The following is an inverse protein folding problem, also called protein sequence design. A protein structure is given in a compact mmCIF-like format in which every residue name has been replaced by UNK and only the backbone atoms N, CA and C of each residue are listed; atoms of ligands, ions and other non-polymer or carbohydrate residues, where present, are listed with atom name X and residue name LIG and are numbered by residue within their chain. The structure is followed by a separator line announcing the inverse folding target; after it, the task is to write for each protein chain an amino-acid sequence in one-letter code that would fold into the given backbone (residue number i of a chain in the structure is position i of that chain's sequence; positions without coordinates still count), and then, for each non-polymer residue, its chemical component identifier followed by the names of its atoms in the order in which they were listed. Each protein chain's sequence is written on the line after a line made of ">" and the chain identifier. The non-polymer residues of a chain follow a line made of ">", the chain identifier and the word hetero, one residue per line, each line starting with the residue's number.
data_IF_878526779753
#
_entry.id   IF_878526779753
#
_cell.length_a   1.000
_cell.length_b   1.000
_cell.length_c   1.000
_cell.angle_alpha   90.00
_cell.angle_beta   90.00
_cell.angle_gamma   90.00
#
_symmetry.space_group_name_H-M   'P 1'
#
loop_
_entity.id
_entity.type
_entity.pdbx_description
1 polymer ?
#
# COMPACT_ATOMS: atom_id res chain seq x y z
N UNK A 1 -19.78 -36.76 -51.12
CA UNK A 1 -19.37 -36.69 -49.74
C UNK A 1 -18.40 -36.50 -49.56
N UNK A 2 -17.30 -35.89 -48.88
CA UNK A 2 -17.42 -35.49 -47.69
C UNK A 2 -16.84 -34.15 -47.49
N UNK A 3 -17.79 -32.84 -47.04
CA UNK A 3 -17.28 -31.41 -46.83
C UNK A 3 -16.20 -31.42 -45.25
N UNK A 4 -15.35 -31.49 -45.32
CA UNK A 4 -14.45 -30.72 -44.06
C UNK A 4 -13.74 -29.92 -43.84
N UNK A 5 -15.24 -29.09 -42.73
CA UNK A 5 -14.93 -28.01 -42.68
C UNK A 5 -14.20 -27.86 -41.69
N UNK A 6 -13.20 -27.24 -41.51
CA UNK A 6 -11.68 -26.99 -41.13
C UNK A 6 -11.95 -25.55 -40.04
N UNK A 7 -12.59 -25.51 -38.99
CA UNK A 7 -12.71 -24.31 -38.00
C UNK A 7 -11.27 -23.96 -37.39
N UNK A 8 -10.82 -22.91 -38.14
CA UNK A 8 -9.57 -22.13 -37.94
C UNK A 8 -9.33 -21.83 -36.50
N UNK A 9 -8.34 -22.39 -35.93
CA UNK A 9 -7.69 -22.25 -34.41
C UNK A 9 -7.61 -20.60 -33.72
N UNK A 10 -9.13 -20.46 -33.27
CA UNK A 10 -9.58 -18.69 -32.60
C UNK A 10 -9.25 -18.68 -31.26
N UNK A 11 -8.62 -20.46 -30.95
CA UNK A 11 -8.65 -20.44 -28.63
C UNK A 11 -7.37 -20.05 -28.50
N UNK A 12 -6.18 -19.89 -29.44
CA UNK A 12 -4.64 -19.90 -29.34
C UNK A 12 -4.32 -18.36 -28.92
N UNK A 13 -5.00 -17.33 -29.51
CA UNK A 13 -4.62 -15.82 -29.54
C UNK A 13 -4.65 -15.34 -28.20
N UNK A 14 -6.20 -15.59 -27.77
CA UNK A 14 -6.97 -15.51 -26.47
C UNK A 14 -6.11 -15.76 -25.63
N UNK A 15 -5.45 -16.86 -25.32
CA UNK A 15 -4.52 -17.11 -24.17
C UNK A 15 -2.96 -16.47 -24.21
N UNK A 16 -2.43 -16.68 -25.51
CA UNK A 16 -1.37 -15.92 -25.03
C UNK A 16 -1.48 -14.34 -24.68
N UNK A 17 -2.35 -13.48 -25.22
CA UNK A 17 -2.53 -12.16 -24.86
C UNK A 17 -2.98 -12.50 -23.08
N UNK A 18 -3.87 -12.88 -22.68
CA UNK A 18 -4.42 -13.21 -21.22
C UNK A 18 -3.06 -13.49 -20.61
N UNK A 19 -2.06 -14.14 -20.75
CA UNK A 19 -0.59 -14.49 -20.45
C UNK A 19 0.20 -13.83 -20.71
N UNK A 20 0.37 -13.06 -21.51
CA UNK A 20 1.22 -11.67 -21.86
C UNK A 20 0.99 -10.35 -20.57
N UNK A 21 -0.60 -10.08 -20.25
CA UNK A 21 -1.25 -9.05 -19.92
C UNK A 21 -0.93 -9.74 -17.95
N UNK A 22 -0.84 -11.32 -17.77
CA UNK A 22 -1.21 -11.18 -16.59
C UNK A 22 0.95 -11.50 -16.15
N UNK A 23 1.52 -11.29 -17.22
CA UNK A 23 3.13 -11.26 -16.92
C UNK A 23 3.48 -10.08 -17.07
N UNK A 24 2.79 -9.00 -17.51
CA UNK A 24 3.09 -7.87 -17.42
C UNK A 24 2.58 -7.12 -15.92
N UNK A 25 1.29 -8.02 -15.80
CA UNK A 25 0.89 -7.40 -14.05
C UNK A 25 1.42 -8.01 -13.26
N UNK A 26 1.73 -9.34 -13.54
CA UNK A 26 2.80 -9.68 -11.96
C UNK A 26 4.06 -9.37 -12.14
N UNK A 27 4.88 -8.93 -13.53
CA UNK A 27 5.78 -8.32 -12.66
C UNK A 27 6.22 -6.62 -12.18
N UNK A 28 4.97 -6.18 -12.56
CA UNK A 28 4.19 -4.60 -11.91
C UNK A 28 4.21 -5.13 -10.33
N UNK A 29 3.81 -5.99 -9.87
CA UNK A 29 3.59 -6.70 -8.87
C UNK A 29 4.98 -6.53 -8.52
N UNK A 30 5.85 -7.92 -8.68
CA UNK A 30 7.24 -8.07 -8.27
C UNK A 30 7.64 -6.51 -7.96
N UNK A 31 8.05 -5.56 -9.11
CA UNK A 31 8.90 -4.79 -9.20
C UNK A 31 8.43 -3.67 -8.32
N UNK A 32 7.07 -3.43 -7.63
CA UNK A 32 6.26 -3.08 -6.64
C UNK A 32 6.92 -3.49 -5.24
N UNK A 33 6.78 -4.90 -5.23
CA UNK A 33 7.29 -5.55 -3.92
C UNK A 33 8.66 -5.16 -3.66
N UNK A 34 9.74 -5.30 -4.21
CA UNK A 34 10.90 -5.15 -4.56
C UNK A 34 11.34 -3.60 -4.11
N UNK A 35 10.75 -2.67 -4.93
CA UNK A 35 10.56 -1.17 -4.24
C UNK A 35 10.19 -1.22 -3.25
N UNK A 36 9.73 -1.63 -2.19
CA UNK A 36 8.89 -1.36 -1.34
C UNK A 36 10.31 -1.73 -0.07
N UNK A 37 10.42 -2.85 -0.49
CA UNK A 37 11.65 -3.86 0.25
C UNK A 37 13.07 -2.72 0.84
N UNK A 38 13.01 -2.13 -1.21
CA UNK A 38 13.99 -1.35 -1.06
C UNK A 38 14.33 -0.23 0.32
N UNK A 39 12.96 0.54 -0.29
CA UNK A 39 12.77 1.27 0.69
C UNK A 39 12.41 1.22 2.32
N UNK A 40 12.08 -0.10 2.48
CA UNK A 40 12.49 -0.39 4.07
C UNK A 40 13.99 -0.49 3.77
N UNK A 41 14.56 -1.13 3.11
CA UNK A 41 16.45 -1.40 3.78
C UNK A 41 16.40 -0.19 3.62
N UNK A 42 16.77 1.35 2.74
CA UNK A 42 17.13 2.92 3.03
C UNK A 42 16.75 3.44 3.87
N UNK A 43 15.35 3.53 4.47
CA UNK A 43 14.90 3.53 6.05
C UNK A 43 15.85 2.91 7.20
N UNK A 44 15.94 1.71 7.14
CA UNK A 44 16.60 1.04 8.40
C UNK A 44 18.21 1.33 8.19
N UNK A 45 18.85 1.50 7.26
CA UNK A 45 20.16 2.04 6.66
C UNK A 45 20.57 3.25 6.90
N UNK A 46 19.75 4.24 7.46
CA UNK A 46 19.62 5.48 7.44
C UNK A 46 20.83 6.90 6.78
N UNK A 47 20.53 6.29 5.44
CA UNK A 47 21.40 7.09 3.94
C UNK A 47 20.16 7.79 3.77
N UNK A 48 18.99 7.73 3.83
CA UNK A 48 17.88 8.37 3.02
C UNK A 48 17.58 9.90 4.23
N UNK A 49 17.82 11.03 3.51
CA UNK A 49 17.31 12.26 4.07
C UNK A 49 15.86 12.06 3.79
N UNK A 50 15.18 13.06 4.84
CA UNK A 50 13.43 12.99 4.61
C UNK A 50 12.65 13.77 3.47
N UNK A 51 13.95 14.51 2.90
CA UNK A 51 13.69 15.24 1.59
C UNK A 51 13.39 14.07 0.39
N UNK A 52 15.06 12.95 0.24
CA UNK A 52 14.98 12.49 -0.59
C UNK A 52 13.68 11.00 -0.36
N UNK A 53 13.43 10.68 0.70
CA UNK A 53 12.37 9.61 1.10
C UNK A 53 11.17 9.81 0.43
N UNK A 54 10.42 11.54 0.54
CA UNK A 54 9.30 11.98 0.16
C UNK A 54 9.12 12.11 -1.64
N UNK A 55 10.57 12.34 -2.18
CA UNK A 55 10.88 11.79 -3.65
C UNK A 55 10.10 10.92 -4.47
N UNK A 56 10.69 9.40 -3.37
CA UNK A 56 10.59 8.45 -3.74
C UNK A 56 9.43 7.90 -3.89
N UNK A 57 8.67 8.34 -2.00
CA UNK A 57 7.60 7.86 -2.07
C UNK A 57 6.72 8.56 -2.90
N UNK A 58 6.34 10.00 -3.21
CA UNK A 58 5.47 10.41 -4.60
C UNK A 58 5.88 9.61 -5.72
N UNK A 59 7.18 9.53 -6.34
CA UNK A 59 7.83 8.75 -7.71
C UNK A 59 6.59 7.73 -7.70
N UNK A 60 6.83 6.47 -6.43
CA UNK A 60 6.20 5.25 -6.26
C UNK A 60 4.27 5.33 -6.36
N UNK A 61 4.29 6.38 -5.51
CA UNK A 61 2.70 6.93 -5.71
C UNK A 61 2.07 6.94 -6.89
N UNK A 62 2.93 8.01 -7.89
CA UNK A 62 2.64 8.24 -9.07
C UNK A 62 2.71 7.23 -10.22
N UNK A 63 3.60 6.17 -9.79
CA UNK A 63 3.75 5.10 -10.67
C UNK A 63 2.77 3.75 -10.50
N UNK A 64 2.71 3.74 -9.14
CA UNK A 64 1.79 2.73 -8.61
C UNK A 64 0.43 2.80 -8.12
N UNK A 65 0.34 4.10 -8.06
CA UNK A 65 -0.87 4.45 -7.55
C UNK A 65 -1.79 3.88 -6.28
N UNK A 66 -3.15 3.87 -6.23
CA UNK A 66 -3.91 2.98 -4.98
C UNK A 66 -3.05 1.86 -4.61
N UNK A 67 -2.72 0.88 -5.17
CA UNK A 67 -1.51 -0.27 -5.05
C UNK A 67 -0.52 -0.38 -4.26
N UNK A 68 0.49 0.88 -4.15
CA UNK A 68 1.10 1.24 -3.61
C UNK A 68 1.27 0.95 -1.91
N UNK A 69 -0.31 1.86 -2.06
CA UNK A 69 -0.59 2.19 -0.37
C UNK A 69 -1.54 0.93 0.73
N UNK A 70 -1.72 0.13 -0.63
CA UNK A 70 -2.46 -1.25 -0.45
C UNK A 70 -1.28 -2.08 -0.26
N UNK A 71 -0.28 -2.32 -0.47
CA UNK A 71 0.83 -3.26 -0.28
C UNK A 71 1.84 -2.68 1.09
N UNK A 72 1.98 -1.07 1.22
CA UNK A 72 2.42 -1.21 2.32
C UNK A 72 1.61 -1.19 3.08
N UNK A 73 0.21 -1.30 3.08
CA UNK A 73 -0.45 -1.75 4.77
C UNK A 73 -0.16 -3.40 4.87
N UNK A 74 0.21 -4.13 3.97
CA UNK A 74 0.28 -5.40 3.27
C UNK A 74 1.87 -6.05 4.58
N UNK A 75 3.06 -5.05 4.14
CA UNK A 75 3.69 -5.76 4.31
C UNK A 75 4.15 -5.33 5.87
N UNK A 76 3.01 -4.67 6.63
CA UNK A 76 3.31 -4.35 8.14
C UNK A 76 2.86 -5.67 8.63
N UNK A 77 1.89 -6.87 8.13
CA UNK A 77 1.60 -8.39 8.15
C UNK A 77 2.68 -9.19 8.92
N UNK A 78 3.36 -8.68 7.22
CA UNK A 78 4.60 -9.69 6.81
C UNK A 78 6.30 -9.49 7.29
N UNK A 79 6.22 -8.23 8.06
CA UNK A 79 8.14 -8.00 8.27
C UNK A 79 7.94 -8.05 9.63
N UNK A 80 9.29 -8.22 9.99
CA UNK A 80 10.18 -7.94 10.84
C UNK A 80 10.32 -6.96 11.69
N UNK A 81 10.13 -7.18 12.92
CA UNK A 81 9.69 -5.42 14.22
C UNK A 81 10.46 -4.35 13.46
N UNK A 82 11.29 -4.22 13.23
CA UNK A 82 12.45 -3.45 12.60
C UNK A 82 12.02 -2.49 11.26
N UNK A 83 11.53 -3.47 10.71
CA UNK A 83 10.72 -3.67 9.20
C UNK A 83 9.87 -2.76 9.59
N UNK A 84 9.05 -3.12 10.30
CA UNK A 84 7.78 -2.44 10.48
C UNK A 84 7.58 -1.15 11.45
N UNK A 85 8.51 -0.71 12.02
CA UNK A 85 8.90 0.54 12.55
C UNK A 85 9.12 1.50 11.26
N UNK A 86 10.11 0.89 9.66
CA UNK A 86 10.27 1.51 9.07
C UNK A 86 9.10 1.91 8.19
N UNK A 87 8.09 0.74 8.00
CA UNK A 87 6.85 0.89 7.11
C UNK A 87 5.62 1.86 8.00
N UNK A 88 5.63 2.03 9.18
CA UNK A 88 4.75 2.69 9.91
C UNK A 88 5.17 4.50 9.38
N UNK A 89 6.58 4.60 9.52
CA UNK A 89 7.26 5.68 9.41
C UNK A 89 6.84 6.04 8.04
N UNK A 90 7.19 5.38 6.88
CA UNK A 90 6.78 5.39 5.24
C UNK A 90 5.65 5.78 5.16
N UNK A 91 4.25 4.90 6.08
CA UNK A 91 2.95 5.61 5.74
C UNK A 91 2.51 6.91 6.58
N UNK A 92 3.22 7.27 7.24
CA UNK A 92 3.23 8.36 8.21
C UNK A 92 3.66 9.40 7.29
N UNK A 93 4.42 9.87 6.50
CA UNK A 93 5.19 10.55 5.18
C UNK A 93 4.26 10.48 4.25
N UNK A 94 3.78 9.38 3.87
CA UNK A 94 3.21 9.39 2.64
C UNK A 94 1.56 9.66 2.94
N UNK A 95 1.07 10.51 4.17
CA UNK A 95 -0.51 10.53 4.45
C UNK A 95 -1.37 10.11 3.31
N UNK A 96 -1.23 8.98 2.77
CA UNK A 96 -2.39 9.14 1.93
C UNK A 96 -3.99 8.59 2.55
N UNK A 97 -4.91 9.20 2.23
CA UNK A 97 -5.97 8.96 3.21
C UNK A 97 -6.83 7.32 2.44
N UNK A 98 -6.35 6.45 1.52
CA UNK A 98 -6.51 5.18 1.01
C UNK A 98 -5.76 4.56 2.13
N UNK A 99 -4.58 4.65 2.76
CA UNK A 99 -4.69 4.02 3.93
C UNK A 99 -5.41 3.39 5.49
N UNK A 100 -6.41 4.76 5.46
CA UNK A 100 -6.50 4.76 6.91
C UNK A 100 -8.03 3.44 7.23
N UNK A 101 -8.72 3.32 6.12
CA UNK A 101 -9.68 2.16 6.22
C UNK A 101 -8.79 0.52 6.44
N UNK A 102 -8.07 0.67 5.71
CA UNK A 102 -7.30 -0.98 6.26
C UNK A 102 -6.60 -1.18 7.32
N UNK A 103 -6.19 0.23 7.71
CA UNK A 103 -5.03 0.71 8.93
C UNK A 103 -6.40 0.20 10.08
N UNK A 104 -7.52 0.86 9.89
CA UNK A 104 -8.60 0.67 11.27
C UNK A 104 -8.54 -0.57 10.83
N UNK A 105 -9.33 -1.33 10.05
CA UNK A 105 -9.32 -2.57 10.03
C UNK A 105 -8.08 -3.68 10.83
N UNK A 106 -6.81 -3.44 10.60
CA UNK A 106 -5.74 -3.89 11.10
C UNK A 106 -5.50 -3.82 12.83
N UNK A 107 -6.30 -2.39 13.40
CA UNK A 107 -6.16 -2.49 14.55
C UNK A 107 -7.19 -2.84 15.20
N UNK A 108 -8.33 -3.24 14.78
CA UNK A 108 -9.78 -3.95 15.39
C UNK A 108 -9.49 -5.53 15.07
N UNK A 109 -8.53 -6.15 14.14
CA UNK A 109 -8.33 -7.42 14.18
C UNK A 109 -7.88 -7.70 14.91
N UNK A 110 -8.41 -9.07 15.69
CA UNK A 110 -8.00 -9.34 16.93
C UNK A 110 -7.14 -10.64 16.63
N UNK A 111 -6.96 -11.42 15.80
CA UNK A 111 -6.18 -12.56 15.34
C UNK A 111 -4.62 -11.77 14.93
N UNK A 112 -4.52 -10.69 14.69
CA UNK A 112 -3.50 -9.92 14.63
C UNK A 112 -2.20 -9.93 15.87
N UNK A 113 -1.52 -10.09 15.54
CA UNK A 113 -0.44 -9.74 16.72
C UNK A 113 -0.24 -8.63 17.15
N UNK A 114 -0.27 -8.19 18.89
CA UNK A 114 0.02 -7.16 19.30
C UNK A 114 0.71 -6.48 19.14
N UNK A 115 1.86 -6.55 18.38
CA UNK A 115 2.65 -6.00 18.11
C UNK A 115 2.28 -4.87 16.29
N UNK A 116 1.61 -6.04 15.83
CA UNK A 116 1.04 -5.59 14.42
C UNK A 116 0.28 -4.13 14.80
N UNK A 117 -0.77 -4.22 15.70
CA UNK A 117 -2.00 -3.35 16.14
C UNK A 117 -1.67 -2.39 16.66
N UNK A 118 -0.88 -2.25 17.38
CA UNK A 118 0.12 -1.07 17.66
C UNK A 118 0.72 -0.07 16.49
N UNK A 119 1.47 -0.69 16.15
CA UNK A 119 2.48 -0.22 14.50
C UNK A 119 0.65 0.58 14.26
N UNK A 120 0.22 -0.25 13.63
CA UNK A 120 -1.30 0.23 12.86
C UNK A 120 -1.63 1.93 13.37
N UNK A 121 -1.90 1.47 15.16
CA UNK A 121 -2.55 2.31 15.54
C UNK A 121 -1.57 3.81 15.84
N UNK A 122 -0.36 3.67 15.78
CA UNK A 122 0.84 4.69 15.40
C UNK A 122 0.89 4.93 13.91
N UNK A 123 0.71 4.74 13.02
CA UNK A 123 0.61 5.22 11.90
C UNK A 123 -0.75 5.86 11.44
N UNK A 124 -1.70 5.60 12.06
CA UNK A 124 -3.19 6.40 11.52
C UNK A 124 -3.11 7.44 12.86
N UNK A 125 -2.31 8.06 13.83
CA UNK A 125 -2.03 8.45 14.98
C UNK A 125 -1.00 9.94 14.30
N UNK A 126 0.25 9.13 13.75
CA UNK A 126 0.89 9.96 13.03
C UNK A 126 0.16 10.74 11.63
N UNK A 127 -1.00 9.83 11.20
CA UNK A 127 -1.43 10.97 9.85
C UNK A 127 -2.71 11.37 10.49
N UNK A 128 -2.65 11.55 11.88
CA UNK A 128 -4.19 12.09 12.42
C UNK A 128 -5.83 11.91 11.46
N UNK A 129 -5.31 11.02 11.50
CA UNK A 129 -6.36 10.17 11.04
C UNK A 129 -7.43 9.16 12.53
N UNK A 130 -6.93 9.82 13.42
CA UNK A 130 -7.26 8.65 14.72
C UNK A 130 -9.18 9.32 14.93
N UNK A 131 -9.95 8.11 15.18
CA UNK A 131 -11.13 8.03 15.55
C UNK A 131 -11.57 9.17 16.42
N UNK A 132 -10.55 9.85 17.33
CA UNK A 132 -11.20 10.62 18.35
C UNK A 132 -10.67 11.86 17.96
N UNK A 133 -9.52 12.46 16.89
CA UNK A 133 -9.39 13.61 15.84
C UNK A 133 -10.27 13.56 15.01
N UNK A 134 -11.25 12.57 14.58
CA UNK A 134 -12.06 12.94 13.37
C UNK A 134 -13.69 13.30 14.23
N UNK A 135 -13.64 12.81 15.45
CA UNK A 135 -14.83 12.85 16.58
C UNK A 135 -15.15 14.41 17.03
N UNK A 136 -13.58 14.84 17.29
CA UNK A 136 -13.61 16.10 17.83
C UNK A 136 -13.44 17.11 16.12
N UNK A 137 -14.40 17.17 15.74
CA UNK A 137 -15.03 18.43 15.42
C UNK A 137 -14.45 19.79 16.12
N UNK A 138 -13.46 20.95 16.20
CA UNK A 138 -13.76 21.98 17.05
C UNK A 138 -14.99 22.54 16.92
N UNK A 139 -15.27 22.80 18.26
CA UNK A 139 -17.03 23.37 18.45
C UNK A 139 -16.78 24.46 17.50
N UNK A 140 -18.05 24.80 16.92
CA UNK A 140 -18.15 26.09 16.01
C UNK A 140 -18.18 27.58 16.78
N UNK A 141 -17.02 27.81 17.48
CA UNK A 141 -17.19 29.08 18.33
C UNK A 141 -17.86 30.13 17.56
N UNK A 142 -19.27 29.45 17.13
CA UNK A 142 -20.29 31.07 17.34
C UNK A 142 -19.77 32.15 18.11
N UNK A 143 -18.53 33.26 17.22
CA UNK A 143 -18.45 34.38 17.57
C UNK A 143 -19.68 34.77 17.58
N UNK A 144 -19.84 35.18 19.13
CA UNK A 144 -21.11 35.87 19.66
C UNK A 144 -20.85 37.27 19.23
N UNK A 145 -21.79 37.60 18.19
CA UNK A 145 -21.62 39.58 18.01
C UNK A 145 -22.55 40.07 18.47
#
# INVERSE_FOLDING_TARGET
>A
MERWDARPLQSTVQNQADADWNVLELESRKNLHSKIHELIELTNNSTLSTSDLHHHLRHCQAQYGKHFTSQLVRSLQRTDVVEREAVVWLLTQLQDPNAIPPLQKLVRHPQQSRAVRLSAALALAGMGATKEMLATRPPRLYAIS
#
